data_IF_081871847413
#
_entry.id   IF_081871847413
#
_cell.length_a   1.000
_cell.length_b   1.000
_cell.length_c   1.000
_cell.angle_alpha   90.00
_cell.angle_beta   90.00
_cell.angle_gamma   90.00
#
_symmetry.space_group_name_H-M   'P 1'
#
loop_
_entity.id
_entity.type
_entity.pdbx_description
1 polymer ?
#
# COMPACT_ATOMS: atom_id res chain seq x y z
N UNK A 1 -1.13 -0.45 63.60
CA UNK A 1 -2.02 -1.10 62.62
C UNK A 1 -1.79 -0.56 61.60
N UNK A 2 -1.07 -0.51 60.81
CA UNK A 2 -0.75 -0.42 59.40
C UNK A 2 0.53 -1.43 58.76
N UNK A 3 -0.07 -2.61 58.26
CA UNK A 3 0.71 -3.49 57.57
C UNK A 3 0.29 -4.82 56.85
N UNK A 4 -1.36 -4.16 56.48
CA UNK A 4 -2.03 -5.64 55.47
C UNK A 4 -2.44 -4.95 54.29
N UNK A 5 -1.72 -3.75 53.74
CA UNK A 5 -2.52 -3.24 52.70
C UNK A 5 -1.42 -3.22 51.58
N UNK A 6 -0.39 -3.18 51.45
CA UNK A 6 0.50 -3.52 51.12
C UNK A 6 1.12 -4.82 49.93
N UNK A 7 0.64 -5.92 50.56
CA UNK A 7 1.04 -7.29 50.12
C UNK A 7 0.09 -7.68 48.88
N UNK A 8 -1.64 -6.72 49.19
CA UNK A 8 -2.64 -7.04 48.32
C UNK A 8 -2.16 -6.07 46.37
N UNK A 9 -2.10 -5.06 46.79
CA UNK A 9 -1.55 -4.12 45.68
C UNK A 9 -0.33 -4.67 44.42
N UNK A 10 0.80 -5.37 45.43
CA UNK A 10 1.93 -5.81 44.91
C UNK A 10 1.81 -6.70 44.02
N UNK A 11 0.83 -7.55 44.58
CA UNK A 11 0.13 -9.03 43.42
C UNK A 11 -0.55 -8.42 42.49
N UNK A 12 -1.78 -8.04 42.97
CA UNK A 12 -2.21 -7.27 41.37
C UNK A 12 -1.15 -6.46 40.37
N UNK A 13 -0.23 -5.71 41.07
CA UNK A 13 0.10 -5.21 40.02
C UNK A 13 1.24 -6.40 38.89
N UNK A 14 1.52 -7.24 39.89
CA UNK A 14 2.66 -8.14 39.19
C UNK A 14 2.03 -9.23 38.15
N UNK A 15 0.42 -8.99 38.74
CA UNK A 15 -0.58 -9.94 37.81
C UNK A 15 -0.70 -9.26 36.86
N UNK A 16 -1.46 -7.92 36.60
CA UNK A 16 -1.70 -7.26 35.52
C UNK A 16 -0.02 -7.24 34.57
N UNK A 17 0.61 -6.57 35.24
CA UNK A 17 1.85 -7.08 34.18
C UNK A 17 2.36 -8.17 33.89
N UNK A 18 2.13 -9.37 34.40
CA UNK A 18 2.16 -10.74 33.74
C UNK A 18 1.07 -11.25 32.70
N UNK A 19 -0.72 -10.43 32.99
CA UNK A 19 -1.01 -10.18 32.00
C UNK A 19 -0.84 -9.66 30.22
N UNK A 20 -0.10 -8.33 30.67
CA UNK A 20 0.32 -7.33 29.80
C UNK A 20 1.33 -7.82 29.10
N UNK A 21 2.32 -8.25 30.12
CA UNK A 21 3.30 -9.35 28.98
C UNK A 21 3.03 -10.23 27.86
N UNK A 22 2.04 -10.89 29.15
CA UNK A 22 1.37 -11.80 27.91
C UNK A 22 0.50 -11.83 26.36
N UNK A 23 -0.07 -10.86 27.10
CA UNK A 23 -1.14 -10.03 25.39
C UNK A 23 -0.34 -9.47 24.31
N UNK A 24 1.09 -9.11 24.78
CA UNK A 24 1.88 -8.22 23.93
C UNK A 24 2.97 -9.57 23.36
N UNK A 25 3.24 -10.62 24.06
CA UNK A 25 3.92 -11.68 23.53
C UNK A 25 2.63 -12.14 22.64
N UNK A 26 1.35 -12.83 23.07
CA UNK A 26 0.52 -13.27 21.89
C UNK A 26 0.49 -12.92 20.36
N UNK A 27 0.53 -11.03 20.81
CA UNK A 27 0.42 -9.96 19.67
C UNK A 27 1.38 -10.19 18.53
N UNK A 28 2.40 -10.02 19.32
CA UNK A 28 3.94 -10.47 18.26
C UNK A 28 3.73 -11.89 17.68
N UNK A 29 3.64 -12.78 18.20
CA UNK A 29 3.39 -13.94 18.05
C UNK A 29 2.24 -14.32 16.66
N UNK A 30 1.19 -13.69 17.05
CA UNK A 30 0.25 -13.50 15.62
C UNK A 30 0.72 -12.54 14.67
N UNK A 31 1.65 -11.50 15.07
CA UNK A 31 2.22 -10.93 13.64
C UNK A 31 3.19 -11.50 13.30
N UNK A 32 4.07 -12.49 13.39
CA UNK A 32 5.18 -13.00 13.10
C UNK A 32 4.15 -14.09 12.15
N UNK A 33 3.25 -14.59 13.08
CA UNK A 33 2.93 -15.54 11.95
C UNK A 33 2.08 -15.48 11.04
N UNK A 34 1.43 -14.38 11.02
CA UNK A 34 0.23 -13.69 9.96
C UNK A 34 0.12 -12.83 8.88
N UNK A 35 1.80 -11.88 9.54
CA UNK A 35 2.46 -10.45 8.75
C UNK A 35 1.17 -9.59 9.13
N UNK A 36 1.86 -8.03 9.19
CA UNK A 36 1.04 -6.93 9.60
C UNK A 36 0.02 -6.94 8.59
N UNK A 37 -1.22 -6.09 8.61
CA UNK A 37 -2.29 -5.93 7.81
C UNK A 37 -2.12 -5.17 7.04
N UNK A 38 -1.20 -3.89 7.02
CA UNK A 38 -0.80 -3.17 6.25
C UNK A 38 -0.04 -3.98 5.04
N UNK A 39 1.18 -4.96 5.36
CA UNK A 39 2.26 -5.96 4.69
C UNK A 39 0.94 -6.81 3.42
N UNK A 40 0.26 -7.10 3.98
CA UNK A 40 -0.59 -7.98 3.58
C UNK A 40 -1.65 -7.03 2.32
N UNK A 41 -1.90 -6.10 2.99
CA UNK A 41 -2.54 -5.15 1.63
C UNK A 41 -1.97 -4.38 0.74
N UNK A 42 -0.50 -4.04 0.97
CA UNK A 42 0.71 -3.30 0.05
C UNK A 42 0.93 -4.20 -0.82
N UNK A 43 0.96 -5.72 0.35
CA UNK A 43 1.22 -7.04 -0.74
C UNK A 43 0.27 -7.71 -2.09
N UNK A 44 -1.16 -7.05 -1.68
CA UNK A 44 -2.45 -7.21 -2.93
C UNK A 44 -2.16 -5.96 -3.76
N UNK A 45 -1.72 -4.78 -3.58
CA UNK A 45 -1.05 -3.75 -4.46
C UNK A 45 -0.11 -4.07 -5.33
N UNK A 46 0.83 -4.90 -5.19
CA UNK A 46 1.97 -5.91 -5.96
C UNK A 46 3.32 -5.35 -5.22
N UNK A 47 3.69 -4.97 -4.46
CA UNK A 47 4.90 -4.23 -3.38
C UNK A 47 4.96 -5.65 -2.82
N UNK A 48 6.61 -6.16 -3.32
CA UNK A 48 7.05 -6.47 -1.97
C UNK A 48 8.30 -5.82 -1.32
N UNK A 49 8.62 -5.33 -0.24
CA UNK A 49 9.85 -4.36 -0.07
C UNK A 49 10.88 -5.96 0.16
N UNK A 50 12.32 -5.21 -0.03
CA UNK A 50 13.42 -6.11 -0.43
C UNK A 50 13.73 -6.18 1.21
N UNK A 51 14.15 -7.05 1.69
CA UNK A 51 14.64 -7.94 2.95
C UNK A 51 16.10 -7.46 3.18
N UNK A 52 16.76 -7.19 2.06
CA UNK A 52 18.49 -6.80 1.90
C UNK A 52 18.38 -5.17 1.31
N UNK A 53 19.17 -3.98 1.76
CA UNK A 53 19.40 -3.09 1.29
C UNK A 53 19.53 -3.26 -0.03
N UNK A 54 20.53 -4.19 -0.45
CA UNK A 54 21.17 -4.61 -2.10
C UNK A 54 20.65 -5.16 -3.16
N UNK A 55 18.96 -5.84 -2.91
CA UNK A 55 18.17 -5.81 -3.18
C UNK A 55 17.19 -5.05 -3.61
N UNK A 56 16.70 -5.05 -5.00
CA UNK A 56 15.51 -4.17 -5.62
C UNK A 56 14.24 -4.90 -4.97
N UNK A 57 13.12 -4.27 -4.97
CA UNK A 57 11.84 -4.47 -4.51
C UNK A 57 11.65 -5.67 -5.87
N UNK A 58 10.58 -6.38 -5.27
CA UNK A 58 9.92 -6.97 -6.43
C UNK A 58 8.36 -6.65 -6.54
N UNK A 59 7.72 -6.96 -7.65
CA UNK A 59 6.18 -6.57 -8.07
C UNK A 59 5.75 -7.99 -8.64
N UNK A 60 4.68 -8.12 -8.22
CA UNK A 60 3.64 -9.46 -8.20
C UNK A 60 3.23 -9.04 -9.33
N UNK A 61 3.35 -10.20 -10.54
CA UNK A 61 2.83 -10.80 -12.02
C UNK A 61 1.09 -10.21 -11.81
N UNK A 62 1.00 -9.62 -12.76
CA UNK A 62 -0.84 -9.39 -12.34
C UNK A 62 -0.71 -8.52 -11.50
N UNK A 63 -0.61 -8.21 -10.22
CA UNK A 63 -1.03 -7.04 -9.31
C UNK A 63 -1.42 -5.80 -10.35
N UNK A 64 -2.37 -4.91 -9.70
CA UNK A 64 -2.51 -3.52 -10.09
C UNK A 64 -1.26 -2.80 -10.20
N UNK A 65 0.06 -2.81 -9.50
CA UNK A 65 1.50 -1.91 -9.82
C UNK A 65 1.20 -2.99 -10.92
N UNK A 66 1.73 -4.47 -10.87
CA UNK A 66 2.17 -4.95 -12.50
C UNK A 66 1.54 -4.26 -13.48
N UNK A 67 0.25 -3.64 -13.68
CA UNK A 67 -0.41 -3.61 -14.82
C UNK A 67 -0.35 -2.10 -15.16
N UNK A 68 0.14 -1.15 -14.34
CA UNK A 68 0.63 -0.06 -13.91
C UNK A 68 2.27 0.06 -15.04
N UNK A 69 3.04 -0.87 -14.52
CA UNK A 69 4.11 -0.80 -14.94
C UNK A 69 4.08 -1.57 -15.99
N UNK A 70 3.15 -2.44 -16.68
CA UNK A 70 3.06 -3.07 -18.15
C UNK A 70 2.46 -2.10 -19.26
N UNK A 71 1.62 -1.03 -18.65
CA UNK A 71 1.44 0.00 -19.58
C UNK A 71 2.36 1.04 -20.08
N UNK A 72 3.48 0.72 -19.51
CA UNK A 72 4.01 1.82 -19.30
C UNK A 72 4.74 2.36 -20.70
N UNK A 73 4.75 1.15 -21.42
CA UNK A 73 5.57 1.96 -22.60
C UNK A 73 4.64 1.85 -23.93
N UNK A 74 3.17 1.37 -23.52
CA UNK A 74 1.96 2.01 -24.65
C UNK A 74 1.69 3.86 -24.24
N UNK A 75 2.08 4.10 -22.56
CA UNK A 75 1.65 5.51 -22.54
C UNK A 75 2.86 6.26 -22.98
N UNK A 76 4.33 5.78 -22.65
CA UNK A 76 5.65 6.47 -23.67
C UNK A 76 4.97 6.52 -25.26
N UNK A 77 4.41 5.82 -25.36
CA UNK A 77 4.22 5.73 -27.39
C UNK A 77 3.54 6.88 -27.47
N UNK A 78 2.69 7.18 -26.83
CA UNK A 78 1.14 8.17 -27.23
C UNK A 78 2.20 9.89 -27.64
N UNK A 79 1.54 10.24 -28.17
CA UNK A 79 1.89 12.27 -28.25
C UNK A 79 1.32 12.87 -26.86
N UNK A 80 1.81 14.09 -26.60
CA UNK A 80 1.30 14.83 -26.12
C UNK A 80 -0.28 15.13 -25.74
N UNK A 81 -1.42 14.96 -27.24
CA UNK A 81 -2.23 15.21 -27.44
C UNK A 81 -3.18 13.78 -27.14
N UNK A 82 -2.19 12.98 -27.26
CA UNK A 82 -2.68 11.80 -27.57
C UNK A 82 -3.19 11.17 -26.13
N UNK A 83 -1.80 11.42 -24.91
CA UNK A 83 -1.83 11.45 -23.63
C UNK A 83 -3.27 12.49 -22.89
N UNK A 84 -3.16 13.52 -23.23
CA UNK A 84 -3.79 14.13 -22.76
C UNK A 84 -5.84 13.94 -23.18
N UNK A 85 -6.28 13.54 -24.40
CA UNK A 85 -6.94 12.70 -25.06
C UNK A 85 -7.60 11.31 -24.32
N UNK A 86 -6.92 11.09 -23.18
CA UNK A 86 -7.48 9.91 -22.41
C UNK A 86 -8.47 10.29 -21.46
N UNK A 87 -7.99 11.36 -20.75
CA UNK A 87 -8.70 11.97 -19.80
C UNK A 87 -10.04 11.95 -20.37
N UNK A 88 -10.76 13.04 -21.46
CA UNK A 88 -12.01 12.37 -22.35
C UNK A 88 -12.24 10.92 -21.78
N UNK A 89 -11.94 10.17 -22.24
CA UNK A 89 -12.12 8.66 -22.97
C UNK A 89 -12.38 7.82 -21.53
N UNK A 90 -11.64 8.10 -20.29
CA UNK A 90 -12.17 7.53 -18.81
C UNK A 90 -13.33 8.71 -18.02
N UNK A 91 -13.33 9.36 -18.45
CA UNK A 91 -14.71 9.96 -18.23
C UNK A 91 -15.89 9.64 -18.79
N UNK A 92 -15.71 9.13 -20.19
CA UNK A 92 -17.00 8.78 -20.88
C UNK A 92 -17.17 7.05 -20.77
N UNK A 93 -16.11 6.18 -19.77
CA UNK A 93 -15.73 5.22 -19.72
C UNK A 93 -16.77 4.85 -18.70
N UNK A 94 -16.07 5.93 -17.74
CA UNK A 94 -17.20 5.79 -16.07
C UNK A 94 -18.81 6.54 -16.51
N UNK A 95 -19.05 7.31 -17.19
CA UNK A 95 -20.37 7.58 -17.61
C UNK A 95 -21.36 6.44 -18.63
N UNK A 96 -20.02 5.10 -18.97
CA UNK A 96 -21.11 3.91 -19.27
C UNK A 96 -20.88 3.21 -17.99
N UNK A 97 -20.16 3.12 -16.89
CA UNK A 97 -20.81 2.09 -16.17
C UNK A 97 -19.35 1.41 -15.31
N UNK A 98 -18.24 2.08 -16.02
CA UNK A 98 -17.04 1.81 -15.55
C UNK A 98 -16.35 2.31 -14.11
N UNK A 99 -16.08 1.39 -13.29
CA UNK A 99 -15.96 1.62 -11.78
C UNK A 99 -14.80 2.42 -12.49
N UNK A 100 -14.13 3.24 -11.05
CA UNK A 100 -13.03 3.96 -10.77
C UNK A 100 -11.58 2.86 -10.35
N UNK A 101 -12.19 1.79 -10.20
CA UNK A 101 -10.75 0.41 -10.15
C UNK A 101 -10.67 -0.01 -11.60
N UNK A 102 -11.73 0.14 -12.18
CA UNK A 102 -11.42 -0.53 -13.71
C UNK A 102 -10.12 0.06 -14.42
N UNK A 103 -9.98 1.71 -13.93
CA UNK A 103 -9.72 2.95 -15.05
C UNK A 103 -8.00 2.52 -14.03
N UNK A 104 -7.94 2.64 -13.06
CA UNK A 104 -7.05 2.52 -11.95
C UNK A 104 -5.81 2.63 -12.58
N UNK A 105 -5.64 1.79 -12.85
CA UNK A 105 -4.05 0.92 -13.74
C UNK A 105 -3.70 2.31 -14.70
N UNK A 106 -4.53 2.20 -15.77
CA UNK A 106 -4.92 3.27 -16.76
C UNK A 106 -4.41 4.83 -16.87
N UNK A 107 -4.99 4.82 -15.24
CA UNK A 107 -5.13 6.54 -15.05
C UNK A 107 -3.57 6.69 -14.11
N UNK A 108 -3.02 5.77 -13.45
CA UNK A 108 -2.06 5.58 -12.73
C UNK A 108 -0.56 5.83 -13.92
N UNK A 109 -0.75 4.75 -14.71
CA UNK A 109 0.11 4.82 -16.01
C UNK A 109 0.04 6.18 -16.68
N UNK A 110 -0.85 6.75 -17.13
CA UNK A 110 -0.65 8.06 -17.35
C UNK A 110 -0.27 9.21 -17.00
N UNK A 111 -0.90 8.94 -15.64
CA UNK A 111 -0.22 10.31 -14.38
C UNK A 111 1.34 10.23 -14.52
N UNK A 112 2.10 9.09 -14.13
CA UNK A 112 2.83 8.31 -14.64
C UNK A 112 3.93 9.30 -15.50
N UNK A 113 2.99 9.05 -16.56
CA UNK A 113 4.59 9.92 -18.19
C UNK A 113 3.82 10.94 -17.71
N UNK A 114 2.80 11.38 -17.74
CA UNK A 114 2.79 12.81 -17.36
C UNK A 114 4.05 13.67 -16.43
N UNK A 115 3.99 13.35 -15.76
CA UNK A 115 4.90 13.66 -14.36
C UNK A 115 6.25 13.14 -15.39
N UNK A 116 6.72 12.29 -15.72
CA UNK A 116 8.01 12.21 -16.25
C UNK A 116 8.30 13.35 -17.82
N UNK A 117 6.87 13.53 -18.28
CA UNK A 117 7.13 14.77 -19.45
C UNK A 117 7.52 16.09 -18.81
N UNK A 118 6.56 16.17 -17.98
CA UNK A 118 6.30 17.57 -17.47
C UNK A 118 7.36 17.79 -16.35
N UNK A 119 7.88 17.24 -15.15
CA UNK A 119 8.61 17.52 -14.19
C UNK A 119 9.80 15.86 -14.17
N UNK A 120 10.56 15.56 -15.63
CA UNK A 120 11.41 14.65 -15.85
C UNK A 120 11.59 14.17 -14.49
N UNK A 121 10.27 13.33 -13.82
CA UNK A 121 9.84 12.74 -13.14
C UNK A 121 9.70 11.28 -13.30
N UNK A 122 9.55 10.35 -13.33
CA UNK A 122 9.54 8.96 -13.43
C UNK A 122 8.55 8.49 -11.84
N UNK A 123 7.61 8.48 -12.01
CA UNK A 123 6.95 7.80 -10.14
C UNK A 123 7.60 6.59 -9.97
N UNK A 124 8.00 6.32 -8.75
CA UNK A 124 8.24 5.33 -8.46
C UNK A 124 7.13 4.29 -7.93
N UNK A 125 7.44 2.99 -8.12
CA UNK A 125 6.48 2.04 -7.50
C UNK A 125 5.95 2.15 -6.68
N UNK A 126 6.77 2.28 -5.27
CA UNK A 126 6.25 2.85 -3.94
C UNK A 126 5.19 4.34 -4.30
N UNK A 127 5.42 5.48 -5.01
CA UNK A 127 4.68 6.15 -5.62
C UNK A 127 3.16 5.83 -5.57
N UNK A 128 3.30 4.93 -6.77
CA UNK A 128 2.03 4.70 -7.48
C UNK A 128 1.37 3.43 -6.48
N UNK A 129 2.04 2.74 -5.43
CA UNK A 129 1.05 1.97 -4.33
C UNK A 129 1.00 2.89 -3.29
N UNK A 130 1.02 4.28 -2.42
CA UNK A 130 0.92 5.60 -1.87
C UNK A 130 -0.29 5.76 -2.41
N UNK A 131 0.23 6.20 -3.61
CA UNK A 131 -1.35 7.02 -4.32
C UNK A 131 -2.66 6.06 -4.32
N UNK A 132 -2.91 4.59 -4.58
CA UNK A 132 -3.39 3.99 -4.17
C UNK A 132 -4.69 4.11 -2.52
N UNK A 133 -3.48 3.60 -2.38
CA UNK A 133 -3.56 3.80 -0.78
C UNK A 133 -4.31 5.09 -0.47
N UNK A 134 -3.98 5.92 -0.87
CA UNK A 134 -4.73 7.24 -0.38
C UNK A 134 -6.16 7.29 -1.39
N UNK A 135 -6.39 6.56 -2.73
CA UNK A 135 -7.22 6.74 -3.32
C UNK A 135 -8.38 5.73 -2.79
N UNK A 136 -8.27 4.96 -2.21
CA UNK A 136 -9.09 3.59 -1.14
C UNK A 136 -9.54 4.82 -0.01
N UNK A 137 -8.53 5.32 0.47
CA UNK A 137 -8.74 5.98 1.65
C UNK A 137 -8.55 5.18 2.75
N UNK A 138 -7.13 4.86 3.01
CA UNK A 138 -7.16 3.99 4.00
C UNK A 138 -6.00 4.27 4.37
#
# INVERSE_FOLDING_TARGET
MTTETNLDVSVWEKLGDGLSAFSEGATNFLTRLMGSSNERYIRKLGYIRARRPDQPHTVIPGSLLARVNELEEKMRALSDDELKGLTPQYRERLARGATLEDLLPEAFAACREAGRRTKNMRHFDVQIVGGVVLHRGN
#
